data_IF_076309296994
#
_entry.id   IF_076309296994
#
_cell.length_a   1.000
_cell.length_b   1.000
_cell.length_c   1.000
_cell.angle_alpha   90.00
_cell.angle_beta   90.00
_cell.angle_gamma   90.00
#
_symmetry.space_group_name_H-M   'P 1'
#
loop_
_entity.id
_entity.type
_entity.pdbx_description
1 polymer ?
#
# COMPACT_ATOMS: atom_id res chain seq x y z
N UNK A 1 -3.63 22.23 6.29
CA UNK A 1 -2.92 20.92 5.78
C UNK A 1 -1.47 21.46 5.11
N UNK A 2 -0.53 21.10 5.29
CA UNK A 2 0.69 20.83 5.18
C UNK A 2 0.86 20.14 3.18
N UNK A 3 1.68 20.70 2.35
CA UNK A 3 2.03 20.13 1.09
C UNK A 3 1.87 19.02 1.04
N UNK A 4 1.53 17.83 1.71
CA UNK A 4 1.62 16.57 1.59
C UNK A 4 0.68 15.52 1.41
N UNK A 5 0.53 14.51 1.40
CA UNK A 5 -0.35 13.39 1.16
C UNK A 5 -0.33 13.27 -0.37
N UNK A 6 -2.09 13.31 -0.73
CA UNK A 6 -2.61 12.69 -2.25
C UNK A 6 -2.90 13.73 -2.55
N UNK A 7 -2.17 14.48 -4.30
CA UNK A 7 -2.27 15.18 -4.70
C UNK A 7 -3.68 15.30 -5.37
N UNK A 8 -4.60 16.27 -5.74
CA UNK A 8 -6.17 16.17 -6.53
C UNK A 8 -5.95 17.74 -6.92
N UNK A 9 -6.80 17.63 -7.61
CA UNK A 9 -7.28 19.03 -8.39
C UNK A 9 -7.92 19.71 -7.57
N UNK A 10 -8.11 19.46 -6.39
CA UNK A 10 -8.56 20.37 -4.86
C UNK A 10 -7.09 20.83 -4.22
N UNK A 11 -6.31 19.86 -4.48
CA UNK A 11 -5.01 20.44 -3.51
C UNK A 11 -4.84 19.43 -3.00
N UNK A 12 -3.83 19.59 -2.35
CA UNK A 12 -3.27 18.12 -1.27
C UNK A 12 -4.14 17.91 -0.14
N UNK A 13 -4.28 16.75 -0.03
CA UNK A 13 -5.31 15.82 1.04
C UNK A 13 -4.36 15.11 1.79
N UNK A 14 -4.73 14.96 3.28
CA UNK A 14 -4.08 14.47 3.66
C UNK A 14 -4.58 12.67 3.68
N UNK A 15 -3.22 11.84 3.12
CA UNK A 15 -3.58 10.57 2.77
C UNK A 15 -2.44 9.54 3.33
N UNK A 16 -2.72 7.77 3.15
CA UNK A 16 -1.60 7.37 3.15
C UNK A 16 -1.57 5.84 2.50
N UNK A 17 -0.30 5.23 2.39
CA UNK A 17 0.26 4.81 0.99
C UNK A 17 0.89 3.63 1.57
N UNK A 18 1.54 2.51 1.10
CA UNK A 18 2.29 1.80 0.89
C UNK A 18 3.87 1.85 0.47
N UNK A 19 4.94 2.04 0.89
CA UNK A 19 5.78 2.01 -0.24
C UNK A 19 6.65 0.43 -0.10
N UNK A 20 6.59 -0.32 -1.60
CA UNK A 20 7.23 -1.35 -1.40
C UNK A 20 8.32 -1.47 -2.47
N UNK A 21 9.36 -1.03 -2.32
CA UNK A 21 10.88 -0.99 -2.88
C UNK A 21 10.64 -0.03 -3.58
N UNK A 22 10.59 0.46 -5.07
CA UNK A 22 10.73 1.36 -6.12
C UNK A 22 9.37 1.67 -6.06
N UNK A 23 7.89 1.53 -5.56
CA UNK A 23 6.52 1.35 -5.75
C UNK A 23 6.09 1.68 -5.27
N UNK A 24 5.11 2.83 -5.52
CA UNK A 24 4.00 2.85 -3.87
C UNK A 24 2.58 2.06 -4.55
N UNK A 25 2.04 1.26 -3.61
CA UNK A 25 0.75 0.80 -3.39
C UNK A 25 -0.21 1.31 -2.53
N UNK A 26 -1.31 1.87 -3.30
CA UNK A 26 -2.33 3.03 -2.59
C UNK A 26 -3.88 1.44 -3.13
N UNK A 27 -4.64 1.64 -1.89
CA UNK A 27 -5.58 0.72 -2.34
C UNK A 27 -6.83 1.73 -1.89
N UNK A 28 -6.58 3.30 -1.82
CA UNK A 28 -7.53 3.96 -1.11
C UNK A 28 -7.43 5.46 -1.75
N UNK A 29 -6.98 5.18 -2.93
CA UNK A 29 -7.01 6.34 -3.91
C UNK A 29 -8.33 6.52 -4.59
N UNK A 30 -8.81 5.23 -4.22
CA UNK A 30 -10.35 6.08 -5.53
C UNK A 30 -11.04 6.63 -4.25
N UNK A 31 -11.14 7.35 -2.99
CA UNK A 31 -11.54 8.12 -2.49
C UNK A 31 -11.32 9.37 -3.09
N UNK A 32 -10.44 9.65 -3.82
CA UNK A 32 -10.21 11.26 -4.82
C UNK A 32 -10.45 10.78 -6.13
N UNK A 33 -10.91 9.65 -7.08
CA UNK A 33 -11.51 9.39 -8.20
C UNK A 33 -10.16 8.52 -8.85
N UNK A 34 -9.04 8.05 -8.21
CA UNK A 34 -8.00 7.63 -9.05
C UNK A 34 -8.70 6.19 -9.23
N UNK A 35 -7.58 5.32 -9.64
CA UNK A 35 -8.46 3.55 -9.21
C UNK A 35 -8.27 2.69 -8.21
N UNK A 36 -9.31 1.96 -7.52
CA UNK A 36 -9.37 1.33 -6.66
C UNK A 36 -7.92 0.66 -5.90
N UNK A 37 -7.48 0.12 -7.10
CA UNK A 37 -6.12 -0.12 -6.21
C UNK A 37 -4.95 0.57 -7.73
N UNK A 38 -4.09 1.15 -6.94
CA UNK A 38 -2.84 1.93 -7.99
C UNK A 38 -1.79 1.63 -7.64
N UNK A 39 -1.09 1.37 -8.58
CA UNK A 39 0.61 1.14 -8.13
C UNK A 39 1.08 1.58 -9.40
N UNK A 40 1.93 2.46 -8.69
CA UNK A 40 2.84 4.09 -9.73
C UNK A 40 4.49 3.53 -8.69
N UNK A 41 5.23 4.08 -9.88
CA UNK A 41 6.25 5.08 -8.96
C UNK A 41 6.98 5.54 -7.75
N UNK A 42 7.87 5.31 -7.03
CA UNK A 42 7.85 5.82 -5.79
C UNK A 42 8.40 7.32 -5.97
N UNK A 43 8.46 7.89 -7.12
CA UNK A 43 8.27 9.55 -7.37
C UNK A 43 7.50 10.43 -7.94
N UNK A 44 6.19 9.17 -8.03
CA UNK A 44 4.88 9.93 -8.59
C UNK A 44 4.53 11.06 -7.83
N UNK A 45 4.38 12.36 -8.62
CA UNK A 45 4.45 13.77 -8.30
C UNK A 45 3.22 14.03 -7.30
N UNK A 46 2.12 12.90 -7.58
CA UNK A 46 0.80 12.97 -6.86
C UNK A 46 0.94 12.37 -5.88
N UNK A 47 2.05 11.97 -4.71
CA UNK A 47 2.02 11.70 -3.56
C UNK A 47 3.07 12.46 -3.38
N UNK A 48 3.49 13.02 -1.86
CA UNK A 48 4.45 13.53 -0.60
C UNK A 48 4.31 13.11 0.85
N UNK A 49 5.15 12.24 0.91
CA UNK A 49 5.46 12.51 2.27
C UNK A 49 5.57 13.46 2.89
N UNK A 50 4.73 13.74 4.30
CA UNK A 50 4.82 14.08 5.39
C UNK A 50 5.85 13.60 5.97
N UNK A 51 6.73 14.76 7.27
CA UNK A 51 7.96 14.52 8.11
C UNK A 51 7.36 13.99 9.35
N UNK A 52 5.90 14.21 9.52
CA UNK A 52 5.57 13.60 10.63
C UNK A 52 4.20 12.87 10.76
N UNK A 53 4.28 11.51 11.53
CA UNK A 53 2.99 11.03 11.89
C UNK A 53 2.00 11.91 13.11
N UNK A 54 0.72 12.26 12.26
CA UNK A 54 -0.36 13.21 12.91
C UNK A 54 -0.91 12.20 13.94
N UNK A 55 -1.06 10.65 13.77
CA UNK A 55 -1.83 10.25 14.40
C UNK A 55 -1.85 10.15 16.11
N UNK A 56 -2.55 10.08 16.95
CA UNK A 56 -2.43 10.41 18.10
C UNK A 56 -2.05 9.02 18.70
N UNK A 57 -1.03 9.32 19.52
CA UNK A 57 0.04 7.53 20.78
C UNK A 57 -0.87 6.49 20.02
N UNK A 58 -1.77 6.77 20.62
CA UNK A 58 -3.23 5.52 20.82
C UNK A 58 -3.10 4.78 19.68
N UNK A 59 -3.19 5.54 18.98
CA UNK A 59 -3.60 5.25 17.36
C UNK A 59 -2.34 4.71 16.93
N UNK A 60 -1.32 5.30 16.90
CA UNK A 60 0.19 5.20 16.90
C UNK A 60 0.26 3.17 17.54
N UNK A 61 0.14 2.81 18.90
CA UNK A 61 0.28 2.05 19.02
C UNK A 61 -0.79 0.53 18.72
N UNK A 62 -1.62 1.12 18.52
CA UNK A 62 -3.06 0.51 18.34
C UNK A 62 -2.99 -0.30 17.07
N UNK A 63 -2.47 0.22 16.06
CA UNK A 63 -1.99 -0.23 14.39
C UNK A 63 -1.10 -0.99 14.45
N UNK A 64 0.22 -0.74 15.21
CA UNK A 64 1.50 -1.46 15.55
C UNK A 64 1.05 -3.11 16.39
N UNK A 65 0.62 -3.03 17.42
CA UNK A 65 -0.18 -4.24 17.90
C UNK A 65 -0.90 -5.22 16.89
N UNK A 66 -1.82 -4.49 15.60
CA UNK A 66 -2.17 -5.10 15.07
C UNK A 66 -1.45 -6.07 14.10
N UNK A 67 -0.10 -4.94 13.48
CA UNK A 67 0.80 -5.92 12.83
C UNK A 67 1.34 -6.79 13.17
N UNK A 68 1.76 -6.68 14.45
CA UNK A 68 2.44 -7.47 15.30
C UNK A 68 1.38 -9.15 15.54
N UNK A 69 0.36 -8.94 15.79
CA UNK A 69 -0.97 -9.70 15.65
C UNK A 69 -0.92 -10.63 14.62
N UNK A 70 -0.98 -10.04 13.40
CA UNK A 70 -0.99 -10.06 12.21
C UNK A 70 -0.17 -11.22 11.31
N UNK A 71 0.99 -10.28 11.26
CA UNK A 71 2.42 -10.45 10.33
C UNK A 71 3.06 -11.70 10.70
N UNK A 72 3.40 -12.21 11.36
CA UNK A 72 3.55 -13.97 11.87
C UNK A 72 3.02 -14.81 11.21
N UNK A 73 1.19 -14.52 11.33
CA UNK A 73 0.48 -15.63 11.20
C UNK A 73 0.69 -15.59 8.76
N UNK A 74 0.37 -13.87 8.42
CA UNK A 74 1.01 -13.98 6.94
C UNK A 74 2.13 -14.87 6.48
N UNK A 75 3.31 -14.32 7.32
CA UNK A 75 4.35 -15.21 7.30
C UNK A 75 4.32 -16.48 6.82
N UNK A 76 3.56 -16.85 7.90
CA UNK A 76 3.40 -18.22 7.96
C UNK A 76 2.98 -19.06 6.70
N UNK A 77 1.62 -18.31 6.60
CA UNK A 77 0.66 -19.13 5.43
C UNK A 77 1.37 -19.07 3.83
N UNK A 78 2.30 -18.15 3.56
CA UNK A 78 3.11 -17.43 2.67
C UNK A 78 4.43 -18.83 2.43
N UNK A 79 4.81 -19.07 3.60
CA UNK A 79 5.67 -20.05 3.13
C UNK A 79 5.40 -21.51 2.91
N UNK A 80 3.77 -21.64 3.34
CA UNK A 80 3.38 -23.10 2.66
C UNK A 80 2.78 -23.53 1.26
N UNK A 81 2.32 -21.99 0.84
CA UNK A 81 1.88 -21.97 -0.65
C UNK A 81 3.38 -22.34 -1.80
N UNK A 82 4.52 -21.97 -1.21
CA UNK A 82 5.42 -22.04 -2.55
C UNK A 82 5.86 -23.19 -2.89
N UNK A 83 4.92 -24.15 -2.06
CA UNK A 83 5.37 -25.88 -2.64
C UNK A 83 4.12 -25.63 -3.51
N UNK A 84 3.52 -25.33 -4.40
CA UNK A 84 2.99 -25.70 -5.88
C UNK A 84 3.84 -25.32 -6.96
N UNK A 85 4.50 -26.77 -7.42
CA UNK A 85 4.76 -26.99 -8.57
C UNK A 85 4.33 -26.25 -9.87
N UNK A 86 5.24 -25.43 -10.77
CA UNK A 86 4.65 -24.66 -11.71
C UNK A 86 4.46 -26.32 -12.68
N UNK A 87 2.97 -26.32 -12.98
CA UNK A 87 2.34 -26.62 -14.00
C UNK A 87 2.52 -25.98 -15.32
N UNK A 88 2.78 -27.00 -16.25
CA UNK A 88 3.34 -26.21 -17.55
C UNK A 88 1.66 -25.62 -18.19
N UNK A 89 1.82 -24.10 -18.15
CA UNK A 89 0.56 -23.77 -19.06
C UNK A 89 1.21 -23.54 -20.72
N UNK A 90 -0.03 -24.50 -21.24
CA UNK A 90 0.51 -24.99 -23.10
C UNK A 90 -1.34 -24.37 -23.19
N UNK A 91 -0.86 -23.25 -23.43
CA UNK A 91 -2.04 -22.51 -24.37
C UNK A 91 -1.75 -22.61 -25.41
N UNK A 92 -2.04 -23.07 -26.64
CA UNK A 92 -2.32 -22.93 -28.47
C UNK A 92 -3.00 -21.72 -28.46
N UNK A 93 -2.55 -20.87 -29.53
CA UNK A 93 -3.38 -20.13 -30.16
C UNK A 93 -4.32 -20.42 -31.57
N UNK A 94 -5.01 -20.41 -31.06
CA UNK A 94 -5.87 -19.85 -32.50
C UNK A 94 -6.47 -18.46 -32.62
#
# INVERSE_FOLDING_TARGET
MGPFGFLTDTGWQSHAWVECGNMIVDITADQFGASPVLITDRHDRRYRRGDRDTALPEFILARERAVDEIWPRWLGNNRNTSTSTPGTFSGTAE
#
